data_IF_898451098235
#
_entry.id   IF_898451098235
#
_cell.length_a   1.000
_cell.length_b   1.000
_cell.length_c   1.000
_cell.angle_alpha   90.00
_cell.angle_beta   90.00
_cell.angle_gamma   90.00
#
_symmetry.space_group_name_H-M   'P 1'
#
loop_
_entity.id
_entity.type
_entity.pdbx_description
1 polymer ?
#
# COMPACT_ATOMS: atom_id res chain seq x y z
N UNK A 1 -4.17 6.63 19.68
CA UNK A 1 -4.48 5.76 18.77
C UNK A 1 -3.84 4.74 18.22
N UNK A 2 -4.93 3.84 18.46
CA UNK A 2 -4.91 2.55 17.82
C UNK A 2 -4.54 2.29 16.60
N UNK A 3 -3.26 1.92 16.55
CA UNK A 3 -2.54 1.82 14.51
C UNK A 3 -3.41 0.40 14.39
N UNK A 4 -3.90 0.43 12.99
CA UNK A 4 -5.18 -0.25 12.89
C UNK A 4 -4.59 -1.14 11.40
N UNK A 5 -2.93 -0.64 11.22
CA UNK A 5 -2.33 -1.20 10.37
C UNK A 5 -0.67 -1.42 10.86
N UNK A 6 0.35 -2.41 10.38
CA UNK A 6 1.42 -2.15 10.67
C UNK A 6 1.93 -1.54 9.61
N UNK A 7 3.59 -0.63 10.16
CA UNK A 7 4.15 -0.35 9.16
C UNK A 7 5.36 -0.54 9.75
N UNK A 8 6.62 -1.10 8.94
CA UNK A 8 7.53 -1.02 9.27
C UNK A 8 8.78 0.07 9.20
N UNK A 9 9.60 0.05 10.34
CA UNK A 9 10.18 1.30 10.70
C UNK A 9 10.61 2.27 9.68
N UNK A 10 11.04 1.65 9.11
CA UNK A 10 11.60 2.02 7.42
C UNK A 10 10.93 2.06 5.86
N UNK A 11 9.05 2.33 6.47
CA UNK A 11 8.43 2.74 5.74
C UNK A 11 8.32 4.37 5.56
N UNK A 12 7.90 4.87 4.78
CA UNK A 12 7.51 6.08 4.58
C UNK A 12 5.98 6.23 4.05
N UNK A 13 4.82 6.19 4.98
CA UNK A 13 3.43 6.08 5.00
C UNK A 13 3.26 7.68 5.26
N UNK A 14 2.66 8.44 4.56
CA UNK A 14 2.42 9.77 4.57
C UNK A 14 1.02 9.64 4.26
N UNK A 15 0.12 8.55 3.55
CA UNK A 15 -1.14 8.38 3.28
C UNK A 15 -1.82 8.58 4.85
N UNK A 16 -3.02 8.99 4.97
CA UNK A 16 -4.09 8.74 6.15
C UNK A 16 -4.91 7.89 5.61
N UNK A 17 -5.27 7.50 4.96
CA UNK A 17 -6.22 6.21 4.13
C UNK A 17 -5.55 4.88 4.10
N UNK A 18 -5.08 4.47 4.87
CA UNK A 18 -4.53 3.00 5.00
C UNK A 18 -5.50 1.97 5.63
N UNK A 19 -6.15 1.26 5.73
CA UNK A 19 -7.42 0.26 5.99
C UNK A 19 -6.49 -0.43 7.05
N UNK A 20 -7.83 -1.25 8.12
CA UNK A 20 -7.33 -1.88 9.28
C UNK A 20 -6.52 -3.27 8.57
N UNK A 21 -5.73 -3.91 9.73
CA UNK A 21 -4.92 -5.16 9.30
C UNK A 21 -4.22 -4.94 8.01
N UNK A 22 -3.69 -3.79 7.28
CA UNK A 22 -2.78 -3.97 5.90
C UNK A 22 -1.38 -3.92 6.55
N UNK A 23 -0.65 -4.31 6.06
CA UNK A 23 0.74 -4.86 6.05
C UNK A 23 1.82 -4.04 4.94
N UNK A 24 2.51 -2.62 5.38
CA UNK A 24 3.67 -2.14 5.06
C UNK A 24 4.63 -2.18 5.56
N UNK A 25 5.33 -3.41 4.26
CA UNK A 25 7.05 -3.31 4.61
C UNK A 25 7.98 -2.18 4.08
N UNK A 26 9.12 -2.57 4.52
CA UNK A 26 10.27 -1.73 4.69
C UNK A 26 10.36 -1.07 3.28
N UNK A 27 11.02 0.27 3.20
CA UNK A 27 11.59 0.98 2.22
C UNK A 27 10.38 1.23 1.28
N UNK A 28 8.71 0.65 1.40
CA UNK A 28 8.00 1.10 0.72
C UNK A 28 7.52 2.39 0.77
N UNK A 29 7.13 3.27 -0.04
CA UNK A 29 7.04 4.76 -0.14
C UNK A 29 5.37 4.92 -0.70
N UNK A 30 4.24 5.54 0.33
CA UNK A 30 2.82 5.50 0.23
C UNK A 30 2.68 7.18 -0.19
N UNK A 31 2.72 7.65 -0.75
CA UNK A 31 2.05 9.16 -0.96
C UNK A 31 0.47 9.40 -0.01
N UNK A 32 0.59 11.19 0.53
CA UNK A 32 -0.57 11.53 1.14
C UNK A 32 -1.84 11.27 0.50
N UNK A 33 -2.15 11.46 -0.74
CA UNK A 33 -2.98 11.24 -1.23
C UNK A 33 -3.75 9.66 -1.77
N UNK A 34 -2.91 8.68 -1.52
CA UNK A 34 -3.17 7.10 -1.70
C UNK A 34 -4.09 7.13 -0.61
N UNK A 35 -4.96 5.78 -1.74
CA UNK A 35 -6.16 5.34 -0.66
C UNK A 35 -5.76 3.11 -0.98
N UNK A 36 -5.17 2.88 0.21
CA UNK A 36 -4.98 1.63 0.42
C UNK A 36 -6.11 0.68 1.44
N UNK A 37 -6.82 -0.48 0.65
CA UNK A 37 -7.84 -0.70 1.51
C UNK A 37 -7.71 -1.99 2.46
N UNK A 38 -8.47 -2.81 3.30
CA UNK A 38 -8.50 -3.16 4.13
C UNK A 38 -7.17 -4.53 4.27
N UNK A 39 -7.15 -5.36 5.26
CA UNK A 39 -6.12 -6.34 5.13
C UNK A 39 -4.92 -6.77 3.68
N UNK A 40 -4.56 -5.72 3.47
CA UNK A 40 -3.79 -5.15 2.02
C UNK A 40 -1.95 -5.97 2.38
N UNK A 41 -1.25 -6.53 1.66
CA UNK A 41 0.55 -6.77 1.71
C UNK A 41 0.98 -5.85 0.40
N UNK A 42 1.78 -4.80 0.87
CA UNK A 42 2.22 -3.66 0.45
C UNK A 42 3.91 -4.34 0.50
N UNK A 43 4.51 -4.85 0.10
CA UNK A 43 5.56 -5.57 0.14
C UNK A 43 6.84 -4.36 -0.02
N UNK A 44 8.61 -5.08 0.32
CA UNK A 44 9.66 -3.76 0.39
C UNK A 44 9.34 -3.10 -0.68
N UNK A 45 10.25 -1.64 -0.53
CA UNK A 45 9.95 -1.08 -2.15
C UNK A 45 8.71 -0.53 -2.96
N UNK A 46 7.94 -0.96 -2.58
CA UNK A 46 6.51 -0.77 -3.57
C UNK A 46 6.68 0.81 -3.40
N UNK A 47 6.36 1.54 -3.98
CA UNK A 47 5.82 2.80 -4.37
C UNK A 47 5.00 3.65 -4.91
N UNK A 48 3.77 4.07 -4.22
CA UNK A 48 2.30 4.76 -4.35
C UNK A 48 2.12 5.91 -4.65
N UNK A 49 1.66 6.27 -5.71
CA UNK A 49 1.28 8.02 -5.76
C UNK A 49 -0.04 8.57 -5.50
N UNK A 50 -0.40 9.68 -5.47
CA UNK A 50 -1.21 9.92 -5.01
C UNK A 50 -2.86 9.17 -5.11
N UNK A 51 -2.88 9.64 -6.65
CA UNK A 51 -4.00 9.39 -7.43
C UNK A 51 -4.17 7.87 -7.89
N UNK A 52 -3.67 7.07 -6.53
CA UNK A 52 -3.67 5.78 -6.68
C UNK A 52 -4.74 5.26 -5.53
N UNK A 53 -6.01 4.38 -6.19
CA UNK A 53 -6.72 3.43 -5.04
C UNK A 53 -6.62 1.70 -5.45
N UNK A 54 -6.04 1.12 -4.13
CA UNK A 54 -6.05 -0.31 -3.89
C UNK A 54 -7.18 -0.21 -3.13
N UNK A 55 -7.91 -1.94 -3.60
CA UNK A 55 -8.76 -2.42 -3.05
C UNK A 55 -8.48 -3.41 -1.77
N UNK A 56 -9.42 -3.93 -0.91
CA UNK A 56 -9.43 -4.98 0.07
C UNK A 56 -8.30 -5.79 -0.28
N UNK A 57 -7.84 -6.84 0.51
CA UNK A 57 -6.94 -8.32 0.38
C UNK A 57 -6.00 -8.05 -1.24
N UNK A 58 -5.30 -7.26 -1.43
CA UNK A 58 -4.32 -7.02 -2.67
C UNK A 58 -2.88 -7.05 -1.77
N UNK A 59 -2.42 -8.16 -2.43
CA UNK A 59 -1.23 -8.06 -2.33
C UNK A 59 -0.15 -7.19 -3.76
N UNK A 60 0.85 -6.14 -3.29
CA UNK A 60 1.81 -5.98 -4.12
C UNK A 60 3.00 -6.36 -3.81
N UNK A 61 3.39 -6.98 -4.41
CA UNK A 61 5.02 -7.14 -4.53
C UNK A 61 5.78 -6.70 -4.75
N UNK A 62 7.09 -6.89 -4.17
CA UNK A 62 8.49 -5.84 -4.07
C UNK A 62 9.00 -5.30 -5.44
N UNK A 63 9.50 -4.56 -5.32
CA UNK A 63 9.82 -3.13 -6.53
C UNK A 63 8.65 -2.47 -7.09
N UNK A 64 7.37 -3.32 -7.05
CA UNK A 64 6.30 -2.49 -7.85
C UNK A 64 5.85 -1.14 -7.74
N UNK A 65 5.63 -0.01 -8.65
CA UNK A 65 4.88 1.23 -8.55
C UNK A 65 4.02 0.89 -9.22
N UNK A 66 3.39 1.92 -8.18
CA UNK A 66 1.27 2.13 -8.49
C UNK A 66 1.55 3.93 -8.54
N UNK A 67 1.44 4.35 -10.37
CA UNK A 67 1.35 5.23 -10.81
C UNK A 67 0.21 6.25 -10.53
N UNK A 68 -0.25 7.52 -10.70
CA UNK A 68 -1.49 8.07 -10.64
C UNK A 68 -2.07 7.57 -11.70
N UNK A 69 -3.61 7.23 -11.53
CA UNK A 69 -4.58 7.16 -12.15
C UNK A 69 -5.07 5.59 -11.66
N UNK A 70 -3.78 4.87 -11.60
CA UNK A 70 -4.36 3.41 -11.19
C UNK A 70 -5.41 3.11 -10.51
N UNK A 71 -6.06 1.66 -10.41
CA UNK A 71 -7.13 1.69 -9.78
C UNK A 71 -6.89 0.16 -9.49
N UNK A 72 -6.59 -0.64 -8.48
CA UNK A 72 -6.70 -2.30 -8.19
C UNK A 72 -7.72 -2.47 -7.31
N UNK A 73 -8.62 -3.59 -8.42
CA UNK A 73 -9.92 -4.12 -7.67
C UNK A 73 -9.60 -5.29 -6.03
N UNK A 74 -10.19 -5.53 -5.72
CA UNK A 74 -10.15 -6.29 -4.65
C UNK A 74 -9.19 -7.61 -4.87
N UNK A 75 -8.79 -8.47 -3.89
CA UNK A 75 -8.20 -9.60 -3.92
C UNK A 75 -7.34 -9.78 -5.17
N UNK A 76 -6.77 -9.00 -5.76
CA UNK A 76 -5.63 -8.96 -6.51
C UNK A 76 -4.71 -9.57 -5.96
N UNK A 77 -3.61 -9.99 -6.90
CA UNK A 77 -1.97 -10.54 -6.23
C UNK A 77 -1.53 -9.61 -7.67
N UNK A 78 -0.54 -8.55 -7.34
CA UNK A 78 0.71 -8.06 -8.12
C UNK A 78 1.84 -8.69 -8.01
N UNK A 79 2.28 -9.35 -9.30
CA UNK A 79 3.69 -10.17 -9.11
C UNK A 79 4.73 -8.98 -9.01
N UNK A 80 5.96 -9.49 -8.12
CA UNK A 80 7.33 -8.53 -8.23
C UNK A 80 7.49 -8.09 -9.06
N UNK A 81 8.22 -7.01 -9.53
CA UNK A 81 8.72 -6.17 -10.29
C UNK A 81 10.60 -6.50 -10.47
#
# INVERSE_FOLDING_TARGET
MINTYFAHEKALVESQKVGAGTRVWAFAHILPGAVIGEDCNICDGVFVENDVVVGKRVTVKCGVQLWDGTRVGNDVFIGPN
#
